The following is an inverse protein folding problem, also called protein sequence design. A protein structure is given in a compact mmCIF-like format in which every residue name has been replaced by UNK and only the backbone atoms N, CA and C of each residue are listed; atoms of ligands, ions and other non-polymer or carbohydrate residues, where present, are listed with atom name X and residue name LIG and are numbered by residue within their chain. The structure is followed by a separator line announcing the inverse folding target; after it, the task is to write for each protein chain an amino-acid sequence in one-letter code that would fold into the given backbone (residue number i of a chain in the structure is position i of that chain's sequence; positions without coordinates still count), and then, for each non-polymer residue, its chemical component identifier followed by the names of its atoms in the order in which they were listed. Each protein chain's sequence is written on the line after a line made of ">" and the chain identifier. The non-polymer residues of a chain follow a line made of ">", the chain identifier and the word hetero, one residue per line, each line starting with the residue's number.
data_IF_697127233098
#
_entry.id   IF_697127233098
#
_cell.length_a   1.000
_cell.length_b   1.000
_cell.length_c   1.000
_cell.angle_alpha   90.00
_cell.angle_beta   90.00
_cell.angle_gamma   90.00
#
_symmetry.space_group_name_H-M   'P 1'
#
loop_
_entity.id
_entity.type
_entity.pdbx_description
1 polymer ?
#
# COMPACT_ATOMS: atom_id res chain seq x y z
N UNK A 1 -14.67 -10.19 -28.15
CA UNK A 1 -14.16 -11.36 -27.35
C UNK A 1 -12.61 -11.35 -27.44
N UNK A 2 -12.19 -11.29 -28.90
CA UNK A 2 -10.70 -11.24 -29.68
C UNK A 2 -9.98 -10.39 -28.48
N UNK A 3 -10.68 -8.97 -28.80
CA UNK A 3 -10.01 -7.91 -28.06
C UNK A 3 -9.84 -7.23 -26.59
N UNK A 4 -9.99 -8.27 -25.45
CA UNK A 4 -10.59 -8.30 -24.71
C UNK A 4 -9.94 -8.97 -24.13
N UNK A 5 -9.40 -10.53 -24.34
CA UNK A 5 -8.48 -11.36 -24.33
C UNK A 5 -6.76 -11.04 -24.72
N UNK A 6 -6.96 -10.17 -26.16
CA UNK A 6 -5.42 -9.65 -26.12
C UNK A 6 -4.85 -8.27 -25.47
N UNK A 7 -6.29 -7.36 -24.39
CA UNK A 7 -5.85 -6.57 -23.57
C UNK A 7 -5.86 -7.11 -22.41
N UNK A 8 -5.89 -8.33 -21.87
CA UNK A 8 -5.75 -8.68 -21.09
C UNK A 8 -4.28 -9.75 -21.01
N UNK A 9 -4.07 -9.82 -21.93
CA UNK A 9 -2.71 -10.45 -22.00
C UNK A 9 -3.09 -12.19 -21.89
N UNK A 10 -4.22 -12.37 -22.03
CA UNK A 10 -4.62 -13.72 -21.96
C UNK A 10 -5.37 -14.03 -22.97
N UNK A 11 -4.56 -14.85 -23.84
CA UNK A 11 -5.28 -15.41 -25.35
C UNK A 11 -5.98 -16.62 -25.49
N UNK A 12 -5.30 -17.65 -24.52
CA UNK A 12 -5.78 -19.07 -24.78
C UNK A 12 -6.51 -18.97 -23.39
N UNK A 13 -7.05 -18.17 -22.33
CA UNK A 13 -7.78 -18.19 -21.10
C UNK A 13 -9.32 -18.71 -21.36
N UNK A 14 -9.21 -19.71 -20.44
CA UNK A 14 -11.24 -20.33 -20.48
C UNK A 14 -11.77 -18.50 -19.55
N UNK A 15 -13.23 -18.90 -20.17
CA UNK A 15 -14.30 -17.92 -19.80
C UNK A 15 -14.22 -17.77 -18.31
N UNK A 16 -14.44 -18.41 -17.52
CA UNK A 16 -14.39 -18.16 -15.32
C UNK A 16 -13.34 -17.22 -15.77
N UNK A 17 -11.95 -18.17 -16.15
CA UNK A 17 -10.49 -16.78 -16.12
C UNK A 17 -10.65 -15.13 -16.18
N UNK A 18 -11.20 -15.00 -17.91
CA UNK A 18 -11.66 -14.17 -18.20
C UNK A 18 -12.50 -13.44 -17.76
N UNK A 19 -13.73 -13.90 -17.10
CA UNK A 19 -14.45 -13.00 -16.16
C UNK A 19 -14.25 -12.56 -14.49
N UNK A 20 -13.23 -13.56 -14.35
CA UNK A 20 -12.74 -12.82 -12.88
C UNK A 20 -11.14 -11.57 -13.24
N UNK A 21 -10.81 -12.03 -14.51
CA UNK A 21 -10.18 -10.53 -14.45
C UNK A 21 -10.70 -9.67 -15.21
N UNK A 22 -11.79 -9.27 -15.50
CA UNK A 22 -12.53 -8.52 -15.47
C UNK A 22 -13.06 -7.80 -14.25
N UNK A 23 -13.55 -8.38 -13.45
CA UNK A 23 -13.80 -8.57 -12.26
C UNK A 23 -13.16 -7.93 -11.86
N UNK A 24 -11.55 -8.27 -11.55
CA UNK A 24 -10.05 -7.84 -11.07
C UNK A 24 -9.61 -6.20 -11.51
N UNK A 25 -9.89 -6.17 -12.61
CA UNK A 25 -9.63 -4.78 -13.66
C UNK A 25 -10.52 -4.02 -13.20
N UNK A 26 -11.61 -4.28 -12.65
CA UNK A 26 -12.92 -2.94 -11.78
C UNK A 26 -12.33 -2.93 -10.18
N UNK A 27 -12.02 -4.15 -9.50
CA UNK A 27 -11.73 -4.37 -8.26
C UNK A 27 -10.86 -3.78 -7.83
N UNK A 28 -9.75 -4.03 -8.34
CA UNK A 28 -8.09 -3.52 -8.26
C UNK A 28 -8.53 -1.77 -8.19
N UNK A 29 -8.32 -1.20 -9.27
CA UNK A 29 -8.56 0.28 -9.39
C UNK A 29 -9.40 0.77 -8.46
N UNK A 30 -10.57 0.50 -8.09
CA UNK A 30 -11.60 1.07 -7.06
C UNK A 30 -11.09 0.49 -5.95
N UNK A 31 -10.73 -0.19 -5.15
CA UNK A 31 -9.97 -0.71 -4.26
C UNK A 31 -8.61 0.36 -3.74
N UNK A 32 -7.79 0.44 -4.73
CA UNK A 32 -6.52 1.12 -4.41
C UNK A 32 -7.68 2.78 -4.16
N UNK A 33 -8.21 2.63 -5.31
CA UNK A 33 -8.46 4.75 -5.21
C UNK A 33 -9.72 4.61 -3.75
N UNK A 34 -10.07 4.34 -3.27
CA UNK A 34 -10.63 3.70 -1.85
C UNK A 34 -9.39 4.00 -1.06
N UNK A 35 -8.69 2.94 -1.12
CA UNK A 35 -7.55 2.99 0.15
C UNK A 35 -6.24 4.64 -0.04
N UNK A 36 -6.62 4.99 -1.18
CA UNK A 36 -5.49 5.98 -1.37
C UNK A 36 -6.60 7.37 -0.70
N UNK A 37 -7.93 7.67 -1.72
CA UNK A 37 -8.51 8.32 -0.47
C UNK A 37 -9.06 8.46 0.90
N UNK A 38 -8.84 7.42 1.49
CA UNK A 38 -8.80 6.62 3.10
C UNK A 38 -7.33 7.30 3.52
N UNK A 39 -6.01 6.99 3.08
CA UNK A 39 -5.02 7.21 4.05
C UNK A 39 -4.75 8.47 3.63
N UNK A 40 -5.36 9.41 2.65
CA UNK A 40 -4.88 10.71 2.38
C UNK A 40 -6.24 11.54 3.37
N UNK A 41 -7.31 11.42 3.43
CA UNK A 41 -8.26 12.01 4.43
C UNK A 41 -7.43 11.50 6.03
N UNK A 42 -6.70 10.31 5.94
CA UNK A 42 -6.54 10.28 7.42
C UNK A 42 -5.13 11.03 7.76
N UNK A 43 -4.55 11.06 6.72
CA UNK A 43 -2.97 12.09 7.13
C UNK A 43 -3.67 13.10 7.27
N UNK A 44 -4.67 14.18 6.62
CA UNK A 44 -4.87 15.21 6.61
C UNK A 44 -5.71 15.45 8.60
N UNK A 45 -6.26 14.08 8.64
CA UNK A 45 -6.61 13.88 9.74
C UNK A 45 -6.17 14.01 11.32
N UNK A 46 -4.76 13.04 11.04
CA UNK A 46 -3.75 12.90 11.56
C UNK A 46 -2.99 14.42 12.12
N UNK A 47 -2.48 14.83 10.92
CA UNK A 47 -2.10 16.75 10.81
C UNK A 47 -2.97 17.73 11.61
N UNK A 48 -4.14 17.60 11.44
CA UNK A 48 -5.02 18.42 11.77
C UNK A 48 -5.16 18.21 13.32
N UNK A 49 -5.30 17.25 13.92
CA UNK A 49 -4.87 16.84 15.60
C UNK A 49 -3.93 16.79 16.23
N UNK A 50 -2.59 16.90 15.45
CA UNK A 50 -1.58 17.13 16.16
C UNK A 50 -1.34 18.53 16.20
N UNK A 51 -1.56 19.11 14.99
CA UNK A 51 -1.18 20.53 15.36
C UNK A 51 -2.42 21.30 15.39
N UNK A 52 -3.39 20.63 17.05
CA UNK A 52 -4.01 21.40 17.53
C UNK A 52 -5.20 22.46 16.97
N UNK A 53 -5.55 21.91 15.92
CA UNK A 53 -6.33 22.89 14.90
C UNK A 53 -5.23 23.38 13.64
N UNK A 54 -4.37 23.62 13.97
CA UNK A 54 -3.65 24.09 12.67
C UNK A 54 -2.75 23.50 12.47
N UNK A 55 -3.63 23.43 10.57
CA UNK A 55 -3.31 22.39 9.91
C UNK A 55 -1.77 22.08 9.40
N UNK A 56 -0.88 23.41 9.26
CA UNK A 56 0.12 23.51 8.53
C UNK A 56 1.30 23.43 9.92
N UNK A 57 0.90 23.57 10.89
CA UNK A 57 1.88 22.98 12.15
C UNK A 57 2.14 21.68 12.10
N UNK A 58 0.30 20.92 11.76
CA UNK A 58 0.03 19.50 11.83
C UNK A 58 0.93 18.43 10.83
N UNK A 59 0.96 19.38 9.58
CA UNK A 59 1.48 19.20 8.62
C UNK A 59 3.36 18.64 9.15
N UNK A 60 3.90 19.88 9.56
CA UNK A 60 5.35 19.82 9.65
C UNK A 60 5.80 18.73 10.77
N UNK A 61 4.43 18.29 11.74
CA UNK A 61 5.14 17.16 12.34
C UNK A 61 4.79 15.87 12.12
N UNK A 62 3.87 15.60 11.32
CA UNK A 62 3.41 14.85 10.14
C UNK A 62 4.96 14.41 9.68
N UNK A 63 5.44 15.32 8.76
CA UNK A 63 6.53 15.40 8.00
C UNK A 63 7.92 14.81 9.00
N UNK A 64 8.01 15.57 10.08
CA UNK A 64 9.01 14.81 11.44
C UNK A 64 9.03 13.23 11.86
N UNK A 65 7.35 12.75 11.50
CA UNK A 65 7.20 11.79 12.01
C UNK A 65 7.72 10.87 10.66
N UNK A 66 7.16 11.51 9.58
CA UNK A 66 8.05 10.59 8.41
C UNK A 66 9.36 10.23 8.53
N UNK A 67 10.31 11.55 8.84
CA UNK A 67 11.65 10.91 8.95
C UNK A 67 11.93 10.08 10.15
N UNK A 68 11.47 10.54 11.01
CA UNK A 68 11.41 9.07 12.65
C UNK A 68 11.26 7.88 11.56
N UNK A 69 10.21 7.57 11.10
CA UNK A 69 9.57 6.13 10.48
C UNK A 69 10.71 5.71 9.63
N UNK A 70 11.09 7.03 8.65
CA UNK A 70 12.22 6.08 7.39
C UNK A 70 13.69 5.98 8.09
N UNK A 71 13.95 6.40 9.29
CA UNK A 71 15.20 6.73 10.17
C UNK A 71 14.88 4.94 10.94
N UNK A 72 13.91 4.85 11.56
CA UNK A 72 13.55 3.45 11.74
C UNK A 72 13.78 2.08 11.35
N UNK A 73 12.54 2.46 9.94
CA UNK A 73 12.83 1.22 8.73
C UNK A 73 14.11 1.30 8.41
N UNK A 74 14.97 2.07 8.31
CA UNK A 74 16.52 2.00 7.63
C UNK A 74 17.69 1.19 8.40
N UNK A 75 17.16 1.57 9.97
CA UNK A 75 17.79 0.66 10.84
C UNK A 75 17.83 -0.46 11.77
N UNK A 76 15.87 -0.93 11.03
CA UNK A 76 15.51 -2.17 11.52
C UNK A 76 15.59 -3.39 10.53
N UNK A 77 15.70 -2.69 8.87
CA UNK A 77 15.95 -3.52 7.67
C UNK A 77 16.71 -4.52 8.22
N UNK A 78 18.19 -4.09 8.17
CA UNK A 78 19.01 -4.78 8.74
C UNK A 78 19.16 -6.16 9.46
N UNK A 79 19.00 -6.18 10.99
CA UNK A 79 18.54 -6.71 12.29
C UNK A 79 17.26 -7.69 11.85
N UNK A 80 16.16 -6.52 10.92
CA UNK A 80 15.31 -8.04 10.68
C UNK A 80 15.35 -8.89 9.85
N UNK A 81 15.95 -8.45 8.51
CA UNK A 81 16.47 -9.51 8.06
C UNK A 81 17.47 -10.49 8.15
N UNK A 82 18.50 -10.22 8.82
CA UNK A 82 20.02 -10.84 9.43
C UNK A 82 18.95 -12.16 10.71
N UNK A 83 17.87 -11.33 11.35
CA UNK A 83 16.99 -12.26 12.17
C UNK A 83 16.22 -13.59 11.19
N UNK A 84 15.58 -13.25 10.20
CA UNK A 84 14.94 -14.07 9.38
C UNK A 84 15.50 -14.72 8.56
N UNK A 85 16.94 -14.53 8.15
CA UNK A 85 18.46 -15.37 7.55
C UNK A 85 18.25 -16.48 8.38
N UNK A 86 18.80 -16.16 10.21
CA UNK A 86 18.62 -17.27 11.04
C UNK A 86 17.96 -18.39 11.76
N UNK A 87 16.54 -17.52 12.33
CA UNK A 87 15.12 -18.27 12.47
C UNK A 87 14.22 -18.85 11.55
N UNK A 88 14.50 -18.02 10.11
CA UNK A 88 13.64 -18.43 9.20
C UNK A 88 12.48 -17.49 9.10
N UNK A 89 12.39 -16.75 7.61
CA UNK A 89 11.78 -15.71 7.27
C UNK A 89 10.55 -15.34 7.50
N UNK A 90 10.24 -16.48 7.57
CA UNK A 90 8.38 -17.08 7.54
C UNK A 90 8.03 -16.91 9.33
N UNK A 91 9.12 -16.52 10.42
CA UNK A 91 8.64 -16.32 11.71
C UNK A 91 8.63 -14.74 11.87
N UNK A 92 9.50 -14.21 10.59
CA UNK A 92 9.72 -12.46 11.02
C UNK A 92 9.03 -11.78 9.72
N UNK A 93 8.66 -12.31 8.52
CA UNK A 93 7.61 -11.78 8.14
C UNK A 93 5.96 -12.25 7.92
N UNK A 94 5.81 -13.00 8.52
CA UNK A 94 4.13 -13.56 8.95
C UNK A 94 3.34 -12.68 9.84
#
# INVERSE_FOLDING_TARGET
>A
MSKIRSFLGLPDANEKVIRLAKIMAVLGPLANLTFMLSSTFYVVFVAGALGGGDFLQGMALVGVLVVVQMATQTLLDYPTGAVGDWIGQRYVIA
#
